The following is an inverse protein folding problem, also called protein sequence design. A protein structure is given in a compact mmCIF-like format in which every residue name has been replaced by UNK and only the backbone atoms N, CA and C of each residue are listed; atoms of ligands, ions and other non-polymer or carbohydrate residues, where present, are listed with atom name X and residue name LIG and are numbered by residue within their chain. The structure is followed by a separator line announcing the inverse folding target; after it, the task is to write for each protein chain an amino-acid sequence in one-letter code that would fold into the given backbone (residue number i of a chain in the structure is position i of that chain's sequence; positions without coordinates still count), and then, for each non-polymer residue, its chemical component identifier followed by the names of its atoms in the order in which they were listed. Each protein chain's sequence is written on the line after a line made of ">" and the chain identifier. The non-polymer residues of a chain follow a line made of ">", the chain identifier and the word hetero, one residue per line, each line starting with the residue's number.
data_IF_666979418819
#
_entry.id   IF_666979418819
#
_cell.length_a   1.000
_cell.length_b   1.000
_cell.length_c   1.000
_cell.angle_alpha   90.00
_cell.angle_beta   90.00
_cell.angle_gamma   90.00
#
_symmetry.space_group_name_H-M   'P 1'
#
loop_
_entity.id
_entity.type
_entity.pdbx_description
1 polymer ?
#
# COMPACT_ATOMS: atom_id res chain seq x y z
N UNK A 1 -12.56 -1.11 -19.43
CA UNK A 1 -13.42 -2.39 -17.84
C UNK A 1 -12.56 -3.75 -18.50
N UNK A 2 -11.43 -3.86 -16.97
CA UNK A 2 -10.82 -5.43 -17.44
C UNK A 2 -10.86 -6.44 -15.99
N UNK A 3 -10.57 -7.14 -16.02
CA UNK A 3 -10.72 -8.01 -15.00
C UNK A 3 -9.22 -8.44 -14.34
N UNK A 4 -9.59 -8.62 -13.06
CA UNK A 4 -8.03 -8.72 -12.15
C UNK A 4 -8.14 -9.95 -11.55
N UNK A 5 -7.58 -11.28 -11.82
CA UNK A 5 -7.50 -12.23 -10.58
C UNK A 5 -6.30 -11.72 -9.72
N UNK A 6 -6.45 -11.84 -8.28
CA UNK A 6 -5.78 -11.45 -7.23
C UNK A 6 -5.79 -12.65 -6.14
N UNK A 7 -4.67 -12.88 -5.85
CA UNK A 7 -4.74 -13.92 -4.51
C UNK A 7 -3.58 -14.23 -3.71
N UNK A 8 -3.50 -14.65 -2.80
CA UNK A 8 -2.06 -15.32 -1.82
C UNK A 8 -2.21 -16.55 -1.40
N UNK A 9 -0.95 -17.00 -0.93
CA UNK A 9 -0.55 -17.96 -0.16
C UNK A 9 0.61 -17.85 0.28
N UNK A 10 0.29 -17.95 1.98
CA UNK A 10 1.15 -17.47 3.09
C UNK A 10 1.29 -18.26 4.02
N UNK A 11 2.27 -19.08 4.64
CA UNK A 11 2.18 -20.18 5.52
C UNK A 11 3.45 -19.82 6.37
N UNK A 12 2.32 -19.78 8.01
CA UNK A 12 2.83 -19.69 8.93
C UNK A 12 4.31 -20.97 9.51
N UNK A 13 4.58 -20.87 10.33
CA UNK A 13 4.94 -21.89 11.62
C UNK A 13 5.24 -21.98 12.67
N UNK A 14 4.48 -21.68 13.85
CA UNK A 14 4.72 -21.39 15.38
C UNK A 14 4.65 -22.59 16.19
N UNK A 15 5.30 -22.26 17.29
CA UNK A 15 5.84 -23.59 18.16
C UNK A 15 4.97 -24.03 18.93
N UNK A 16 3.68 -22.75 19.39
CA UNK A 16 3.15 -22.81 20.06
C UNK A 16 1.76 -22.05 19.73
N UNK A 17 0.61 -22.38 20.56
CA UNK A 17 -1.21 -21.52 19.84
C UNK A 17 -0.34 -19.94 19.95
N UNK A 18 -0.74 -19.42 18.80
CA UNK A 18 -0.55 -18.06 18.50
C UNK A 18 -1.82 -17.31 18.13
N UNK A 19 -2.03 -15.87 18.74
CA UNK A 19 -3.37 -15.04 18.19
C UNK A 19 -2.46 -14.09 17.00
N UNK A 20 -3.18 -14.39 15.92
CA UNK A 20 -2.94 -13.17 15.12
C UNK A 20 -4.31 -12.71 14.35
N UNK A 21 -3.75 -11.61 13.79
CA UNK A 21 -4.59 -10.40 13.01
C UNK A 21 -3.79 -10.18 11.59
N UNK A 22 -5.20 -10.20 10.54
CA UNK A 22 -4.65 -10.12 8.94
C UNK A 22 -5.25 -9.27 8.40
N UNK A 23 -3.98 -8.38 7.54
CA UNK A 23 -5.09 -7.41 6.73
C UNK A 23 -4.77 -7.73 5.53
N UNK A 24 -5.75 -8.73 4.93
CA UNK A 24 -5.49 -9.45 3.54
C UNK A 24 -6.75 -9.50 2.68
N UNK A 25 -8.03 -8.76 3.27
CA UNK A 25 -9.09 -8.56 2.76
C UNK A 25 -9.03 -7.92 1.90
N UNK A 26 -9.73 -7.92 0.72
CA UNK A 26 -10.24 -6.49 0.30
C UNK A 26 -10.88 -5.38 0.86
N UNK A 27 -10.01 -4.02 0.16
CA UNK A 27 -11.01 -2.88 1.68
C UNK A 27 -11.79 -2.70 0.93
N UNK A 28 -12.83 -2.17 1.89
CA UNK A 28 -14.42 -1.84 1.88
C UNK A 28 -15.04 -1.57 0.63
N UNK A 29 -14.28 -0.36 -0.14
CA UNK A 29 -14.23 0.56 -0.94
C UNK A 29 -14.61 -0.45 -2.25
N UNK A 30 -13.67 -1.39 -2.38
CA UNK A 30 -13.07 -2.48 -3.63
C UNK A 30 -14.12 -3.15 -3.66
N UNK A 31 -15.27 -3.95 -2.24
CA UNK A 31 -16.29 -4.86 -2.16
C UNK A 31 -16.73 -4.95 -3.88
N UNK A 32 -17.79 -3.80 -3.62
CA UNK A 32 -18.64 -4.24 -4.88
C UNK A 32 -17.84 -4.53 -6.25
N UNK A 33 -16.46 -3.99 -6.71
CA UNK A 33 -16.28 -4.85 -7.97
C UNK A 33 -15.87 -6.54 -7.79
N UNK A 34 -15.62 -6.92 -6.71
CA UNK A 34 -15.64 -8.29 -6.75
C UNK A 34 -16.42 -9.42 -7.66
N UNK A 35 -16.12 -10.22 -8.64
CA UNK A 35 -16.73 -10.97 -9.27
C UNK A 35 -17.15 -12.41 -8.39
N UNK A 36 -15.90 -12.66 -7.97
CA UNK A 36 -15.82 -13.48 -6.91
C UNK A 36 -15.10 -13.04 -5.97
N UNK A 37 -16.01 -13.92 -4.67
CA UNK A 37 -15.77 -13.72 -3.52
C UNK A 37 -14.10 -13.76 -3.03
N UNK A 38 -13.98 -12.51 -1.88
CA UNK A 38 -12.25 -12.32 -1.54
C UNK A 38 -12.51 -13.50 -0.01
N UNK A 39 -12.46 -14.54 -0.08
CA UNK A 39 -12.96 -15.45 1.31
C UNK A 39 -11.30 -15.82 1.53
N UNK A 40 -11.01 -15.38 2.62
CA UNK A 40 -9.66 -15.85 2.87
C UNK A 40 -10.06 -17.31 3.95
N UNK A 41 -9.00 -18.27 3.48
CA UNK A 41 -9.16 -19.62 3.93
C UNK A 41 -7.92 -19.76 4.99
N UNK A 42 -8.15 -21.28 5.62
CA UNK A 42 -7.27 -21.56 6.66
C UNK A 42 -6.59 -22.93 6.50
N UNK A 43 -5.64 -23.52 6.52
CA UNK A 43 -5.63 -25.14 6.77
C UNK A 43 -4.12 -24.82 7.95
N UNK A 44 -5.08 -25.65 9.20
CA UNK A 44 -5.67 -26.19 8.91
C UNK A 44 -6.94 -25.25 9.49
N UNK A 45 -8.40 -26.04 9.03
CA UNK A 45 -9.50 -25.11 9.30
C UNK A 45 -9.51 -24.27 10.81
N UNK A 46 -9.58 -23.10 10.97
CA UNK A 46 -9.98 -22.18 12.51
C UNK A 46 -10.43 -21.82 12.43
N UNK A 47 -11.40 -21.28 13.68
CA UNK A 47 -12.75 -20.18 13.92
C UNK A 47 -11.91 -18.61 13.53
N UNK A 48 -12.94 -17.65 12.84
CA UNK A 48 -12.03 -16.54 12.29
C UNK A 48 -13.15 -15.57 12.51
N UNK A 49 -13.00 -14.67 13.33
CA UNK A 49 -13.36 -13.24 13.36
C UNK A 49 -12.87 -12.16 12.65
N UNK A 50 -13.77 -11.62 11.97
CA UNK A 50 -13.27 -9.99 11.22
C UNK A 50 -13.89 -8.99 12.13
N UNK A 51 -13.82 -7.46 12.32
CA UNK A 51 -13.82 -6.28 12.72
C UNK A 51 -13.36 -5.32 11.76
N UNK A 52 -13.81 -4.26 11.48
CA UNK A 52 -13.30 -3.13 11.18
C UNK A 52 -12.73 -1.89 12.07
N UNK A 53 -11.30 -1.89 12.04
CA UNK A 53 -10.49 -0.89 12.43
C UNK A 53 -11.01 0.28 12.17
N UNK A 54 -10.24 1.37 12.74
CA UNK A 54 -10.08 3.03 13.16
C UNK A 54 -9.68 3.38 11.58
N UNK A 55 -9.28 3.12 10.75
CA UNK A 55 -9.00 3.54 9.02
C UNK A 55 -9.80 2.92 8.30
N UNK A 56 -11.05 2.18 8.65
CA UNK A 56 -12.18 1.23 7.50
C UNK A 56 -11.58 -0.09 7.02
N UNK A 57 -10.15 -0.21 7.62
CA UNK A 57 -9.97 -2.05 7.18
C UNK A 57 -10.21 -3.07 7.64
N UNK A 58 -10.30 -4.40 6.79
CA UNK A 58 -11.36 -5.48 7.39
C UNK A 58 -9.89 -6.23 7.91
N UNK A 59 -10.31 -6.23 9.37
CA UNK A 59 -8.94 -6.90 10.17
C UNK A 59 -9.86 -8.59 10.23
N UNK A 60 -9.20 -9.65 10.23
CA UNK A 60 -9.33 -10.94 10.62
C UNK A 60 -8.27 -11.17 11.45
N UNK A 61 -8.92 -11.71 13.17
CA UNK A 61 -8.34 -12.01 13.88
C UNK A 61 -8.61 -13.49 14.22
N UNK A 62 -7.40 -14.65 14.67
CA UNK A 62 -7.46 -16.21 14.35
C UNK A 62 -6.37 -15.97 16.23
N UNK A 63 -6.60 -17.31 16.16
CA UNK A 63 -5.89 -18.14 16.70
C UNK A 63 -5.12 -19.31 16.35
N UNK A 64 -4.40 -19.38 15.77
CA UNK A 64 -3.31 -20.14 15.04
C UNK A 64 -2.79 -21.44 15.88
N UNK A 65 -2.91 -22.26 15.73
CA UNK A 65 -2.60 -23.64 16.16
C UNK A 65 -1.17 -23.83 16.22
N UNK A 66 -0.44 -24.42 16.98
CA UNK A 66 0.69 -25.19 16.95
C UNK A 66 1.67 -25.54 15.93
N UNK A 67 2.10 -25.57 15.13
CA UNK A 67 2.92 -26.17 13.81
C UNK A 67 2.17 -25.06 12.14
N UNK A 68 2.00 -25.54 11.19
CA UNK A 68 1.74 -24.79 10.12
C UNK A 68 0.87 -24.39 9.87
N UNK A 69 0.12 -23.12 9.68
CA UNK A 69 -0.87 -22.03 9.43
C UNK A 69 -0.75 -21.53 7.98
N UNK A 70 -1.39 -22.07 7.28
CA UNK A 70 -1.57 -21.84 5.39
C UNK A 70 -2.83 -20.67 5.54
N UNK A 71 -2.68 -19.79 4.94
CA UNK A 71 -3.63 -18.86 4.67
C UNK A 71 -3.73 -18.12 3.55
N UNK A 72 -4.62 -18.12 2.92
CA UNK A 72 -5.04 -18.21 1.56
C UNK A 72 -6.16 -17.38 0.49
N UNK A 73 -6.10 -17.26 -0.30
CA UNK A 73 -7.45 -16.41 -0.95
C UNK A 73 -7.12 -16.35 -2.80
N UNK A 74 -8.44 -16.97 -3.36
CA UNK A 74 -8.03 -16.61 -5.34
C UNK A 74 -9.35 -16.23 -5.32
N UNK A 75 -9.23 -14.74 -5.92
CA UNK A 75 -10.20 -13.74 -6.68
C UNK A 75 -10.62 -13.20 -7.77
N UNK A 76 -11.28 -12.89 -8.00
CA UNK A 76 -11.80 -11.78 -9.23
C UNK A 76 -12.13 -10.73 -9.19
N UNK A 77 -11.86 -9.42 -9.61
CA UNK A 77 -12.39 -8.38 -9.39
C UNK A 77 -12.01 -7.85 -10.61
N UNK A 78 -13.00 -6.81 -10.95
CA UNK A 78 -13.34 -5.82 -11.95
C UNK A 78 -13.04 -4.42 -11.65
N UNK A 79 -11.92 -3.81 -12.25
CA UNK A 79 -11.30 -2.81 -12.42
C UNK A 79 -11.54 -1.85 -13.68
N UNK A 80 -11.83 -0.84 -13.69
CA UNK A 80 -11.79 0.25 -14.86
C UNK A 80 -10.56 0.19 -16.05
N UNK A 81 -9.76 -0.38 -15.70
CA UNK A 81 -8.74 -0.54 -16.85
C UNK A 81 -8.20 0.97 -17.40
N UNK A 82 -8.60 2.09 -16.40
CA UNK A 82 -8.16 3.34 -16.27
C UNK A 82 -7.01 3.42 -15.98
N UNK A 83 -5.81 4.46 -16.00
CA UNK A 83 -4.52 4.83 -15.17
C UNK A 83 -4.77 5.76 -14.01
N UNK A 84 -4.36 5.35 -12.64
CA UNK A 84 -4.60 6.84 -11.81
C UNK A 84 -4.89 7.98 -12.11
N UNK A 85 -6.01 8.43 -11.69
CA UNK A 85 -5.96 9.78 -12.07
C UNK A 85 -5.14 11.20 -12.09
N UNK A 86 -4.62 11.68 -12.86
CA UNK A 86 -3.65 13.07 -12.76
C UNK A 86 -4.58 14.54 -12.95
N UNK A 87 -4.88 15.39 -11.75
CA UNK A 87 -5.69 16.24 -11.57
C UNK A 87 -4.54 17.66 -11.45
N UNK A 88 -3.57 17.83 -12.20
CA UNK A 88 -2.84 18.89 -11.77
C UNK A 88 -3.18 20.13 -11.35
N UNK A 89 -4.70 20.75 -11.81
CA UNK A 89 -5.15 21.82 -10.87
C UNK A 89 -5.46 21.64 -9.37
N UNK A 90 -5.56 20.25 -8.75
CA UNK A 90 -5.82 20.03 -7.34
C UNK A 90 -5.68 21.02 -6.35
N UNK A 91 -6.05 21.55 -5.83
CA UNK A 91 -5.46 22.78 -5.08
C UNK A 91 -4.78 22.22 -3.55
N UNK A 92 -3.55 22.72 -3.23
CA UNK A 92 -3.60 22.08 -1.55
C UNK A 92 -4.50 22.66 -0.89
N UNK A 93 -5.51 22.47 0.03
CA UNK A 93 -5.68 23.30 1.14
C UNK A 93 -5.11 23.51 2.46
N UNK A 94 -5.70 24.87 2.90
CA UNK A 94 -4.90 25.80 4.26
C UNK A 94 -5.30 24.39 5.35
N UNK A 95 -4.70 23.94 6.25
CA UNK A 95 -4.84 23.72 7.53
C UNK A 95 -6.11 23.82 8.23
N UNK A 96 -6.41 25.11 8.45
CA UNK A 96 -7.58 25.72 8.91
C UNK A 96 -8.83 25.22 7.89
N UNK A 97 -8.83 24.37 6.83
CA UNK A 97 -10.06 24.15 5.71
C UNK A 97 -10.10 22.93 5.57
N UNK A 98 -9.23 21.72 6.35
CA UNK A 98 -9.54 20.51 6.33
C UNK A 98 -10.29 20.22 6.97
N UNK A 99 -11.28 19.06 6.92
CA UNK A 99 -11.90 18.43 8.14
C UNK A 99 -11.18 17.82 8.88
N UNK A 100 -11.60 17.65 10.67
CA UNK A 100 -10.92 17.44 11.24
C UNK A 100 -10.22 15.77 11.38
N UNK A 101 -11.30 14.82 10.50
CA UNK A 101 -10.83 13.46 10.18
C UNK A 101 -9.84 13.46 9.50
N UNK A 102 -8.84 14.48 9.09
CA UNK A 102 -7.88 14.55 8.30
C UNK A 102 -6.96 14.87 8.80
N UNK A 103 -7.00 15.46 10.19
CA UNK A 103 -5.78 16.14 10.58
C UNK A 103 -4.70 15.12 11.41
N UNK A 104 -5.19 13.85 11.49
CA UNK A 104 -4.34 12.62 11.47
C UNK A 104 -3.45 12.37 10.80
N UNK A 105 -3.69 12.52 9.87
CA UNK A 105 -2.68 12.34 8.54
C UNK A 105 -1.62 13.50 8.04
N UNK A 106 -1.75 14.82 8.98
CA UNK A 106 -0.66 15.55 8.60
C UNK A 106 -0.04 15.45 9.99
N UNK A 107 0.00 14.43 10.67
CA UNK A 107 1.22 14.20 12.50
C UNK A 107 1.97 12.73 11.42
N UNK A 108 2.97 13.51 12.86
CA UNK A 108 4.21 12.00 12.38
C UNK A 108 3.55 10.83 12.93
N UNK A 109 4.38 9.70 12.45
CA UNK A 109 4.03 8.11 12.95
C UNK A 109 4.94 7.61 13.07
N UNK A 110 5.07 6.21 13.05
CA UNK A 110 6.12 5.52 13.80
C UNK A 110 7.21 5.31 12.52
N UNK A 111 6.60 5.23 11.25
CA UNK A 111 8.00 5.73 10.11
C UNK A 111 7.76 6.92 9.30
N UNK A 112 6.99 7.42 9.68
CA UNK A 112 7.19 9.17 9.22
C UNK A 112 7.31 10.07 10.02
N UNK A 113 8.97 10.23 10.40
CA UNK A 113 9.70 10.90 11.53
C UNK A 113 9.61 12.46 10.97
N UNK A 114 8.54 13.46 10.86
CA UNK A 114 8.32 14.51 10.77
C UNK A 114 8.61 15.62 11.44
N UNK A 115 9.17 15.20 12.47
CA UNK A 115 9.61 15.93 13.17
C UNK A 115 11.25 16.55 12.91
N UNK A 116 12.10 15.38 12.67
CA UNK A 116 13.29 15.21 11.87
C UNK A 116 13.67 15.56 10.79
N UNK A 117 12.44 15.61 9.74
CA UNK A 117 12.74 15.79 8.39
C UNK A 117 12.05 17.21 8.20
N UNK A 118 11.19 17.95 8.89
CA UNK A 118 10.63 19.41 8.28
C UNK A 118 11.53 20.03 7.93
N UNK A 119 12.86 20.37 8.43
CA UNK A 119 13.85 21.78 7.87
C UNK A 119 14.32 20.72 6.31
N UNK A 120 14.30 19.36 6.38
CA UNK A 120 14.93 19.19 4.71
C UNK A 120 13.73 19.12 4.09
N UNK A 121 12.34 19.14 4.54
CA UNK A 121 11.39 19.40 3.69
C UNK A 121 11.20 20.74 3.22
N UNK A 122 11.09 21.83 4.01
CA UNK A 122 11.09 23.10 4.00
C UNK A 122 12.40 23.46 2.81
N UNK A 123 13.59 22.82 3.23
CA UNK A 123 14.90 23.24 2.05
C UNK A 123 14.50 22.97 0.81
N UNK A 124 13.90 22.27 0.40
CA UNK A 124 13.65 21.46 -0.96
C UNK A 124 12.48 21.54 -1.65
N UNK A 125 11.31 21.98 -0.92
CA UNK A 125 9.73 22.00 -1.54
C UNK A 125 8.95 23.37 -1.14
N UNK A 126 9.53 24.27 -0.73
CA UNK A 126 9.23 25.84 0.07
C UNK A 126 8.76 26.52 -1.32
N UNK A 127 9.59 26.70 -2.30
CA UNK A 127 9.60 27.25 -3.43
C UNK A 127 8.98 26.61 -4.72
N UNK A 128 8.35 25.16 -4.36
CA UNK A 128 7.41 24.57 -5.19
C UNK A 128 5.89 25.17 -5.60
N UNK A 129 5.05 25.32 -6.28
CA UNK A 129 3.68 25.41 -6.18
C UNK A 129 2.96 24.60 -5.68
N UNK A 130 2.28 25.11 -4.84
CA UNK A 130 1.28 24.11 -3.59
C UNK A 130 0.23 23.15 -4.69
N UNK A 131 -0.47 22.17 -3.74
CA UNK A 131 -1.02 21.69 -4.50
C UNK A 131 -0.15 20.24 -5.03
N UNK A 132 -0.80 19.33 -6.19
CA UNK A 132 -0.49 18.61 -6.65
C UNK A 132 0.78 19.32 -7.78
N UNK A 133 1.31 20.10 -8.43
CA UNK A 133 2.93 20.09 -8.70
C UNK A 133 3.80 20.03 -6.97
N UNK A 134 3.37 20.20 -6.46
CA UNK A 134 4.41 19.90 -5.02
C UNK A 134 4.14 18.62 -5.09
N UNK A 135 3.45 18.10 -4.85
CA UNK A 135 3.73 15.99 -4.30
C UNK A 135 4.10 15.78 -5.43
N UNK A 136 3.78 15.92 -6.34
CA UNK A 136 4.57 15.78 -7.66
C UNK A 136 6.09 15.87 -8.07
N UNK A 137 6.39 16.98 -7.50
CA UNK A 137 8.01 17.16 -7.32
C UNK A 137 8.10 16.60 -5.93
N UNK A 138 7.41 16.67 -4.77
CA UNK A 138 8.45 15.42 -3.85
C UNK A 138 8.43 13.40 -4.60
N UNK A 139 7.77 13.13 -5.25
CA UNK A 139 7.55 12.23 -6.10
C UNK A 139 8.44 11.92 -6.79
N UNK A 140 8.80 13.13 -7.29
CA UNK A 140 10.30 13.00 -8.41
C UNK A 140 11.40 13.13 -7.84
N UNK A 141 11.40 13.63 -6.46
CA UNK A 141 12.55 13.98 -5.77
C UNK A 141 12.96 12.85 -5.22
N UNK A 142 11.75 11.73 -4.29
CA UNK A 142 12.04 10.54 -3.67
C UNK A 142 12.11 9.12 -4.61
N UNK A 143 11.34 9.31 -6.03
CA UNK A 143 12.24 8.35 -7.24
C UNK A 143 13.89 8.51 -7.64
N UNK A 144 14.27 9.76 -7.56
CA UNK A 144 15.18 10.20 -7.59
C UNK A 144 16.60 10.03 -6.34
N UNK A 145 15.79 9.65 -5.58
CA UNK A 145 17.03 10.22 -4.25
C UNK A 145 17.28 8.33 -3.97
N UNK A 146 15.83 7.53 -3.99
CA UNK A 146 16.23 6.00 -3.61
C UNK A 146 16.64 4.82 -4.43
N UNK A 147 17.43 4.08 -4.15
CA UNK A 147 17.80 2.95 -4.59
C UNK A 147 16.37 1.65 -4.30
N UNK A 148 15.66 0.79 -5.55
CA UNK A 148 14.96 0.11 -4.91
C UNK A 148 15.63 -1.04 -5.01
N UNK A 149 15.24 -1.93 -4.38
CA UNK A 149 15.78 -3.89 -4.20
C UNK A 149 15.39 -4.17 -3.03
N UNK A 150 14.71 -5.43 -3.04
CA UNK A 150 14.04 -6.00 -2.29
C UNK A 150 15.27 -6.55 -0.90
N UNK A 151 16.59 -6.55 -1.45
CA UNK A 151 17.87 -7.12 -0.42
C UNK A 151 18.14 -6.11 0.51
N UNK A 152 16.89 -4.79 0.53
CA UNK A 152 17.39 -3.61 1.16
C UNK A 152 16.30 -3.32 1.74
N UNK A 153 15.54 -4.23 2.31
CA UNK A 153 14.19 -4.84 2.73
C UNK A 153 14.78 -4.77 4.71
N UNK A 154 14.14 -3.57 5.35
CA UNK A 154 14.53 -3.13 6.64
C UNK A 154 13.29 -2.51 7.51
N UNK A 155 12.52 -3.75 8.78
CA UNK A 155 11.39 -3.57 8.90
C UNK A 155 11.21 -2.35 9.73
N UNK A 156 12.34 -1.96 10.30
CA UNK A 156 12.39 -0.83 11.73
C UNK A 156 13.16 0.54 10.82
N UNK A 157 12.93 0.40 9.01
CA UNK A 157 13.84 1.73 8.57
C UNK A 157 12.47 2.64 8.43
N UNK A 158 12.98 4.10 8.77
CA UNK A 158 12.11 5.04 9.18
C UNK A 158 12.13 6.41 7.69
N UNK A 159 11.26 6.91 7.46
CA UNK A 159 11.53 7.86 6.47
C UNK A 159 12.95 8.45 6.17
N UNK A 160 13.56 9.32 7.41
CA UNK A 160 14.62 9.95 7.53
C UNK A 160 15.97 8.93 7.39
N UNK A 161 16.00 7.90 8.16
CA UNK A 161 16.56 6.74 7.56
C UNK A 161 17.05 6.22 6.35
N UNK A 162 15.69 6.12 5.68
CA UNK A 162 15.30 5.85 3.90
C UNK A 162 16.03 6.88 3.20
N UNK A 163 15.73 7.83 3.74
CA UNK A 163 16.45 9.32 3.19
C UNK A 163 18.22 9.11 2.84
N UNK A 164 18.81 9.12 4.08
CA UNK A 164 19.97 9.25 4.60
C UNK A 164 20.66 8.28 4.26
N UNK A 165 20.53 6.85 4.01
CA UNK A 165 20.94 5.48 2.97
C UNK A 165 20.56 5.75 1.49
N UNK A 166 19.70 6.65 1.04
CA UNK A 166 19.22 6.31 -0.13
C UNK A 166 18.83 4.68 -0.98
N UNK A 167 18.33 4.11 -0.30
CA UNK A 167 17.85 3.41 -0.83
C UNK A 167 16.31 2.46 0.11
N UNK A 168 15.90 1.29 -0.88
CA UNK A 168 14.82 0.73 0.45
C UNK A 168 13.52 0.30 -0.71
N UNK A 169 12.73 -0.38 -0.08
CA UNK A 169 11.66 -1.19 -0.52
C UNK A 169 10.64 -0.01 -0.79
N UNK A 170 9.49 -0.72 -2.25
CA UNK A 170 7.87 0.20 -1.93
C UNK A 170 7.64 1.13 -0.89
N UNK A 171 7.70 0.12 0.02
CA UNK A 171 7.32 0.58 1.73
C UNK A 171 8.03 2.04 2.29
N UNK A 172 9.78 2.14 1.46
CA UNK A 172 10.43 3.22 1.84
C UNK A 172 9.96 4.56 1.41
N UNK A 173 10.28 4.36 0.13
CA UNK A 173 9.26 5.26 -0.87
C UNK A 173 8.10 6.01 -0.48
N UNK A 174 6.98 5.04 -0.14
CA UNK A 174 6.06 5.65 0.19
C UNK A 174 6.17 6.62 1.83
N UNK A 175 7.02 6.10 3.07
CA UNK A 175 6.93 6.55 3.86
C UNK A 175 7.65 7.69 3.60
N UNK A 176 8.70 7.77 2.65
CA UNK A 176 9.22 9.34 2.80
C UNK A 176 8.60 10.37 1.88
N UNK A 177 7.77 9.67 1.16
CA UNK A 177 6.66 11.03 0.31
C UNK A 177 5.99 11.25 1.31
N UNK A 178 5.19 10.74 1.86
CA UNK A 178 4.08 10.56 3.02
C UNK A 178 4.58 11.93 3.83
N UNK A 179 6.02 11.81 4.56
CA UNK A 179 6.64 11.96 5.46
C UNK A 179 6.77 13.70 5.00
N UNK A 180 7.12 13.92 3.73
CA UNK A 180 7.62 15.28 3.02
C UNK A 180 6.19 16.08 2.89
N UNK A 181 4.93 15.21 2.26
CA UNK A 181 4.07 15.90 2.40
C UNK A 181 3.31 16.34 3.40
N UNK A 182 3.42 15.68 4.62
CA UNK A 182 2.92 15.83 6.51
C UNK A 182 3.88 17.35 6.44
N UNK A 183 5.15 17.34 6.14
CA UNK A 183 5.63 18.36 6.62
C UNK A 183 5.61 19.61 5.79
N UNK A 184 5.15 19.54 4.77
CA UNK A 184 4.41 20.62 3.75
C UNK A 184 3.21 20.57 3.89
N UNK A 185 2.31 20.09 4.88
CA UNK A 185 1.12 20.53 5.53
C UNK A 185 -0.07 20.06 4.24
N UNK A 186 0.32 18.76 4.04
CA UNK A 186 -0.43 18.24 3.16
C UNK A 186 -0.98 17.13 3.58
N UNK A 187 -1.98 16.38 3.63
CA UNK A 187 -2.38 15.53 4.18
C UNK A 187 -2.18 14.20 3.81
N UNK A 188 -1.39 13.39 3.99
CA UNK A 188 -0.81 11.96 3.25
C UNK A 188 -0.89 10.83 4.05
N UNK A 189 -1.61 9.85 3.06
CA UNK A 189 -1.72 8.37 3.87
C UNK A 189 -1.08 7.19 3.58
N UNK A 190 -0.87 5.76 3.50
CA UNK A 190 -0.49 5.24 3.53
C UNK A 190 -0.95 4.04 2.65
N UNK A 191 -0.85 3.22 1.64
CA UNK A 191 -1.78 2.67 1.38
C UNK A 191 -1.08 1.40 0.84
N UNK A 192 -1.75 0.01 0.90
CA UNK A 192 -1.01 -1.54 0.64
C UNK A 192 -2.01 -2.34 -0.25
N UNK A 193 -1.40 -2.92 -0.88
CA UNK A 193 -2.78 -3.71 -1.49
C UNK A 193 -1.69 -4.34 -2.76
N UNK A 194 -2.92 -4.67 -4.11
CA UNK A 194 -2.32 -5.48 -5.32
C UNK A 194 -1.92 -4.36 -6.32
N UNK A 195 -0.59 -5.10 -6.96
CA UNK A 195 -0.34 -3.75 -8.13
C UNK A 195 0.40 -5.09 -9.08
N UNK A 196 -0.55 -5.58 -9.92
CA UNK A 196 0.32 -6.66 -11.17
C UNK A 196 1.16 -5.19 -12.26
N UNK A 197 1.57 -6.16 -12.90
CA UNK A 197 2.39 -5.26 -14.40
C UNK A 197 1.28 -5.11 -15.43
N UNK A 198 0.19 -4.68 -15.42
CA UNK A 198 -0.73 -4.17 -16.17
C UNK A 198 -0.55 -3.20 -16.92
N UNK A 199 -0.32 -3.17 -18.62
CA UNK A 199 -0.01 -2.09 -19.67
C UNK A 199 1.48 -1.61 -19.28
N UNK A 200 2.62 -2.32 -18.41
CA UNK A 200 3.76 -1.99 -18.07
C UNK A 200 4.57 -3.05 -18.59
N UNK A 201 5.89 -3.28 -18.73
CA UNK A 201 6.79 -4.23 -18.95
C UNK A 201 6.77 -5.21 -17.79
N UNK A 202 6.39 -6.67 -17.65
CA UNK A 202 6.43 -7.43 -16.43
C UNK A 202 8.38 -7.97 -16.15
N UNK A 203 7.97 -7.45 -14.77
CA UNK A 203 9.11 -7.66 -13.82
C UNK A 203 9.44 -8.99 -13.60
N UNK A 204 11.00 -9.74 -13.62
CA UNK A 204 10.85 -10.88 -13.51
C UNK A 204 10.98 -11.15 -11.97
N UNK A 205 11.03 -9.77 -10.79
CA UNK A 205 10.67 -10.40 -9.27
C UNK A 205 9.38 -11.31 -9.05
N UNK A 206 9.24 -11.99 -7.98
CA UNK A 206 8.14 -12.55 -7.42
C UNK A 206 7.26 -11.19 -6.87
N UNK A 207 6.65 -11.57 -7.41
CA UNK A 207 4.91 -10.50 -7.12
C UNK A 207 4.96 -10.65 -5.41
N UNK A 208 4.60 -9.49 -5.07
CA UNK A 208 4.60 -8.79 -3.73
C UNK A 208 3.13 -7.77 -3.14
N UNK A 209 2.70 -7.50 -2.21
CA UNK A 209 1.87 -6.74 -2.14
C UNK A 209 2.50 -5.16 -1.98
N UNK A 210 2.10 -4.58 -2.92
CA UNK A 210 2.80 -2.99 -3.39
C UNK A 210 2.06 -1.75 -2.13
N UNK A 211 2.96 -1.03 -1.98
CA UNK A 211 3.03 0.03 -1.28
C UNK A 211 3.08 1.09 -1.83
N UNK A 212 1.73 2.06 -1.77
CA UNK A 212 1.69 3.74 -2.43
C UNK A 212 1.15 4.82 -1.33
N UNK A 213 1.09 5.64 -1.59
CA UNK A 213 0.19 6.80 -0.88
C UNK A 213 -0.89 7.16 -1.79
N UNK A 214 -1.89 8.38 -0.62
CA UNK A 214 -2.93 8.69 -1.12
C UNK A 214 -2.11 10.57 -0.52
N UNK A 215 -2.32 11.36 -1.54
CA UNK A 215 -2.30 12.92 -1.05
C UNK A 215 -4.15 13.79 -1.02
N UNK A 216 -4.29 14.37 -0.14
CA UNK A 216 -5.69 14.79 0.13
C UNK A 216 -5.51 16.31 -0.40
N UNK A 217 -5.98 16.54 -1.40
CA UNK A 217 -5.98 17.62 -2.48
C UNK A 217 -7.25 17.97 -3.22
N UNK A 218 -7.55 19.24 -3.33
CA UNK A 218 -8.94 19.87 -4.00
C UNK A 218 -10.23 19.15 -3.66
N UNK A 219 -10.17 18.67 -2.09
CA UNK A 219 -11.35 18.39 -1.63
C UNK A 219 -11.26 16.45 -1.83
N UNK A 220 -10.34 16.16 -2.08
CA UNK A 220 -10.45 14.73 -1.68
C UNK A 220 -9.35 13.98 -2.46
N UNK A 221 -8.96 12.20 -2.04
CA UNK A 221 -8.00 12.19 -2.15
C UNK A 221 -7.15 11.19 -3.79
N UNK A 222 -5.94 11.38 -4.16
CA UNK A 222 -5.93 11.25 -5.03
C UNK A 222 -4.29 10.13 -5.25
N UNK A 223 -4.45 9.18 -5.78
CA UNK A 223 -3.44 8.29 -5.44
C UNK A 223 -2.08 8.61 -6.02
N UNK A 224 -0.34 8.64 -5.46
CA UNK A 224 0.61 8.70 -5.87
C UNK A 224 1.61 8.00 -5.60
N UNK A 225 2.45 7.36 -6.44
CA UNK A 225 3.15 6.39 -6.13
C UNK A 225 5.02 6.96 -6.30
N UNK A 226 5.63 7.42 -5.47
CA UNK A 226 7.06 7.46 -5.68
C UNK A 226 8.22 6.36 -5.74
N UNK A 227 7.38 5.31 -5.85
CA UNK A 227 8.43 4.44 -6.65
C UNK A 227 8.53 3.98 -7.58
N UNK A 228 7.22 3.78 -8.41
CA UNK A 228 7.16 4.09 -9.98
C UNK A 228 6.80 5.46 -10.71
N UNK A 229 6.50 6.20 -10.47
CA UNK A 229 6.59 7.45 -10.33
C UNK A 229 5.99 8.14 -11.97
N UNK A 230 5.01 6.73 -12.06
CA UNK A 230 4.14 7.39 -13.47
C UNK A 230 2.24 6.37 -12.45
N UNK A 231 1.48 6.85 -13.28
CA UNK A 231 0.28 6.36 -13.16
C UNK A 231 -0.12 4.90 -13.60
N UNK A 232 -0.66 4.26 -12.71
CA UNK A 232 -0.50 2.77 -13.17
C UNK A 232 -2.14 2.27 -13.07
N UNK A 233 -2.29 0.89 -13.62
CA UNK A 233 -4.06 0.78 -13.50
C UNK A 233 -3.47 -0.90 -12.94
N UNK A 234 -5.25 -0.73 -12.12
CA UNK A 234 -5.40 -1.93 -11.62
C UNK A 234 -4.68 -2.41 -9.95
N UNK A 235 -4.69 -0.84 -9.00
CA UNK A 235 -4.72 -1.26 -7.59
C UNK A 235 -6.04 -1.88 -7.23
N UNK A 236 -5.52 -2.52 -6.32
CA UNK A 236 -6.44 -3.02 -5.65
C UNK A 236 -6.04 -3.11 -4.17
N UNK A 237 -6.85 -1.46 -3.95
CA UNK A 237 -6.61 -1.53 -1.75
C UNK A 237 -6.87 -2.90 -1.33
N UNK A 238 -6.13 -2.61 -0.67
CA UNK A 238 -5.84 -3.95 0.53
C UNK A 238 -6.19 -2.94 1.96
N UNK A 239 -5.78 -2.01 2.28
CA UNK A 239 -5.37 -1.28 3.38
C UNK A 239 -4.91 0.12 3.09
N UNK A 240 -5.61 0.94 4.40
CA UNK A 240 -4.86 2.46 4.03
C UNK A 240 -4.79 2.90 6.20
N UNK A 241 -3.43 3.92 5.99
CA UNK A 241 -3.71 4.26 7.45
C UNK A 241 -2.38 5.41 7.33
N UNK A 242 -1.76 5.77 8.25
CA UNK A 242 -0.71 6.87 8.80
C UNK A 242 0.14 6.14 7.88
N UNK A 243 0.78 4.69 8.63
CA UNK A 243 1.99 4.47 7.69
C UNK A 243 1.99 2.70 7.74
N UNK A 244 3.40 1.79 7.72
CA UNK A 244 2.90 0.56 7.53
C UNK A 244 2.56 0.04 9.30
N UNK A 245 2.58 0.95 10.05
CA UNK A 245 2.34 0.13 11.64
C UNK A 245 0.55 -0.30 11.48
N UNK A 246 0.15 0.49 10.91
CA UNK A 246 -1.33 0.80 10.65
C UNK A 246 -1.78 -0.51 10.13
N UNK A 247 -1.12 -0.46 8.75
CA UNK A 247 -1.90 -1.79 7.60
C UNK A 247 -0.89 -2.59 7.72
N UNK A 248 -0.06 -3.22 8.75
CA UNK A 248 0.35 -4.46 9.07
C UNK A 248 -0.08 -5.80 8.11
N UNK A 249 0.43 -6.38 7.19
CA UNK A 249 -0.31 -7.52 6.40
C UNK A 249 -1.00 -8.68 7.00
N UNK A 250 0.52 -9.33 8.47
CA UNK A 250 0.33 -9.69 9.77
C UNK A 250 0.72 -9.46 10.93
N UNK A 251 0.10 -9.42 12.22
CA UNK A 251 0.53 -9.29 13.45
C UNK A 251 0.48 -10.70 14.18
N UNK A 252 1.46 -11.19 14.62
CA UNK A 252 1.36 -12.21 15.57
C UNK A 252 1.91 -11.29 17.12
N UNK A 253 1.29 -12.26 17.90
CA UNK A 253 1.39 -12.06 19.51
C UNK A 253 2.30 -13.12 20.19
N UNK A 254 2.89 -14.04 19.38
CA UNK A 254 3.22 -15.49 19.85
C UNK A 254 4.71 -15.15 18.76
N UNK A 255 5.50 -15.93 19.00
CA UNK A 255 6.33 -16.78 18.16
C UNK A 255 6.63 -17.30 16.80
N UNK A 256 6.45 -17.11 15.63
CA UNK A 256 6.17 -17.89 14.40
C UNK A 256 7.10 -17.23 13.37
N UNK A 257 7.20 -17.91 12.37
CA UNK A 257 8.14 -17.91 11.43
C UNK A 257 7.06 -17.96 9.98
N UNK A 258 7.73 -17.40 9.31
CA UNK A 258 7.10 -16.86 7.59
C UNK A 258 7.85 -18.02 7.31
N UNK A 259 6.90 -18.63 6.12
CA UNK A 259 7.83 -20.11 5.77
C UNK A 259 7.51 -19.64 4.05
N UNK A 260 6.09 -19.41 3.56
CA UNK A 260 6.23 -19.12 2.37
C UNK A 260 5.27 -18.05 2.34
N UNK A 261 5.55 -16.98 1.36
CA UNK A 261 4.53 -15.90 1.37
C UNK A 261 4.80 -15.19 -0.36
N UNK A 262 3.39 -15.99 -1.34
CA UNK A 262 3.26 -15.60 -2.61
C UNK A 262 1.95 -14.77 -2.36
N UNK A 263 2.55 -13.99 -3.38
CA UNK A 263 0.82 -12.78 -4.08
C UNK A 263 0.99 -13.05 -5.84
N UNK A 264 -0.66 -13.02 -5.96
CA UNK A 264 -0.84 -13.47 -7.61
C UNK A 264 -1.47 -11.95 -7.42
N UNK A 265 -1.64 -11.23 -9.10
CA UNK A 265 -1.77 -10.11 -9.06
C UNK A 265 -1.88 -10.32 -10.97
N UNK A 266 -2.77 -10.44 -11.66
CA UNK A 266 -2.78 -10.95 -13.20
C UNK A 266 -3.93 -10.29 -13.82
N UNK A 267 -3.94 -9.80 -14.92
CA UNK A 267 -4.92 -9.27 -16.09
C UNK A 267 -5.55 -10.81 -16.50
N UNK A 268 -6.94 -11.27 -15.66
CA UNK A 268 -7.49 -11.83 -16.92
C UNK A 268 -8.23 -11.65 -18.04
N UNK A 269 -6.94 -12.57 -19.42
CA UNK A 269 -7.48 -12.38 -20.56
C UNK A 269 -8.46 -13.25 -21.09
N UNK A 270 -9.23 -12.60 -22.17
CA UNK A 270 -10.18 -12.99 -22.66
C UNK A 270 -9.24 -14.24 -23.97
N UNK A 271 -9.96 -15.59 -24.22
CA UNK A 271 -9.18 -16.43 -25.04
C UNK A 271 -9.60 -16.19 -26.60
N UNK A 272 -10.13 -14.52 -26.91
CA UNK A 272 -10.13 -14.25 -28.27
C UNK A 272 -8.88 -13.83 -28.85
N UNK A 273 -8.45 -13.36 -27.65
CA UNK A 273 -7.29 -11.89 -28.18
C UNK A 273 -5.79 -13.09 -28.43
N UNK A 274 -6.06 -14.05 -28.36
CA UNK A 274 -4.86 -15.30 -28.95
C UNK A 274 -4.98 -15.59 -30.71
N UNK A 275 -6.00 -15.36 -31.34
CA UNK A 275 -5.87 -15.60 -32.57
C UNK A 275 -5.63 -14.33 -33.85
N UNK A 276 -5.42 -13.09 -33.07
CA UNK A 276 -5.27 -12.04 -33.91
C UNK A 276 -3.72 -11.84 -34.38
N UNK A 277 -2.53 -12.45 -33.58
CA UNK A 277 -1.44 -12.19 -34.04
C UNK A 277 -0.45 -13.52 -34.23
N UNK A 278 -1.06 -14.04 -35.11
CA UNK A 278 -0.51 -14.79 -36.18
C UNK A 278 -0.38 -14.92 -37.67
#
# INVERSE_FOLDING_TARGET
>A
MIKIRAGYEIIYDSPRSAPKVFMLSVHPSRVPDLVTPDAMRFEPAVPSSQYVDGFGNICTRVIAPPGRLRVFTDFVVRDSGLPDPVVPDARQHEVAELPDELLVYLLGSRYCDTDLMADTAWSLFKDTPPGWARVQAICDYVHNRLVFGYGYARPTRTAREGHIEGRGVCRDFAHLAITFCRCMNIPARYCTGYLGDIDVPPVDEPMDFSAWFEAYLGGQWYTFDARYNIPRIGRLLVARGRDATDVAISTTFAPSKLIKFDVLTDEVRSEQQTQSSS
#
